data_IF_580421663040
#
_entry.id   IF_580421663040
#
_cell.length_a   1.000
_cell.length_b   1.000
_cell.length_c   1.000
_cell.angle_alpha   90.00
_cell.angle_beta   90.00
_cell.angle_gamma   90.00
#
_symmetry.space_group_name_H-M   'P 1'
#
loop_
_entity.id
_entity.type
_entity.pdbx_description
1 polymer ?
#
# COMPACT_ATOMS: atom_id res chain seq x y z
N UNK A 1 -19.20 -48.32 -4.45
CA UNK A 1 -19.45 -47.26 -4.16
C UNK A 1 -18.41 -46.78 -3.68
N UNK A 2 -17.30 -47.33 -3.76
CA UNK A 2 -15.54 -46.60 -3.17
C UNK A 2 -14.76 -45.64 -4.08
N UNK A 3 -15.31 -45.28 -5.35
CA UNK A 3 -14.97 -43.60 -6.24
C UNK A 3 -15.15 -42.59 -5.78
N UNK A 4 -16.17 -42.27 -4.76
CA UNK A 4 -16.66 -41.01 -4.60
C UNK A 4 -15.46 -40.62 -3.41
N UNK A 5 -14.50 -41.05 -2.90
CA UNK A 5 -13.85 -40.08 -2.03
C UNK A 5 -12.08 -40.35 -2.48
N UNK A 6 -12.09 -40.67 -3.59
CA UNK A 6 -10.73 -40.22 -3.93
C UNK A 6 -10.73 -39.26 -4.60
N UNK A 7 -11.89 -39.05 -5.53
CA UNK A 7 -12.30 -37.04 -5.45
C UNK A 7 -12.24 -35.79 -4.87
N UNK A 8 -12.95 -36.06 -3.93
CA UNK A 8 -12.61 -34.95 -2.85
C UNK A 8 -11.90 -34.79 -2.13
N UNK A 9 -10.72 -35.99 -1.89
CA UNK A 9 -9.42 -35.45 -1.36
C UNK A 9 -8.28 -34.72 -2.58
N UNK A 10 -8.61 -34.78 -3.90
CA UNK A 10 -7.55 -34.11 -4.56
C UNK A 10 -8.41 -32.83 -4.57
N UNK A 11 -9.45 -32.04 -4.27
CA UNK A 11 -10.25 -30.86 -4.01
C UNK A 11 -9.55 -29.96 -3.22
N UNK A 12 -9.35 -31.10 -2.50
CA UNK A 12 -8.74 -30.23 -1.05
C UNK A 12 -6.94 -29.48 -0.77
N UNK A 13 -6.72 -30.16 -1.85
CA UNK A 13 -5.03 -30.16 -1.75
C UNK A 13 -4.97 -28.92 -2.41
N UNK A 14 -5.67 -28.01 -3.52
CA UNK A 14 -5.02 -26.99 -4.19
C UNK A 14 -5.77 -25.88 -3.79
N UNK A 15 -6.17 -25.89 -2.69
CA UNK A 15 -6.43 -24.41 -1.98
C UNK A 15 -5.11 -24.02 -1.43
N UNK A 16 -4.10 -24.93 -0.94
CA UNK A 16 -3.14 -24.68 -0.14
C UNK A 16 -2.39 -23.54 -0.37
N UNK A 17 -2.17 -23.47 -1.82
CA UNK A 17 -1.17 -23.10 -2.76
C UNK A 17 -1.54 -21.39 -3.02
N UNK A 18 -2.72 -20.88 -3.01
CA UNK A 18 -2.71 -19.42 -2.81
C UNK A 18 -1.93 -18.59 -2.13
N UNK A 19 -0.42 -18.31 -2.54
CA UNK A 19 0.41 -17.68 -1.85
C UNK A 19 0.43 -16.41 -1.66
N UNK A 20 0.22 -16.24 -0.13
CA UNK A 20 0.48 -15.32 0.42
C UNK A 20 1.71 -14.40 0.26
N UNK A 21 1.83 -14.05 -1.13
CA UNK A 21 2.74 -12.51 -1.74
C UNK A 21 2.79 -11.60 -0.39
N UNK A 22 3.07 -11.73 1.26
CA UNK A 22 3.12 -10.32 1.47
C UNK A 22 3.60 -9.21 0.74
N UNK A 23 2.93 -7.73 0.36
CA UNK A 23 2.88 -6.85 -0.49
C UNK A 23 4.18 -6.14 0.18
N UNK A 24 5.39 -5.85 -0.74
CA UNK A 24 6.87 -5.40 -0.23
C UNK A 24 6.04 -3.76 -0.01
N UNK A 25 7.07 -3.08 0.43
CA UNK A 25 6.70 -1.24 0.05
C UNK A 25 6.83 -0.91 -0.73
N UNK A 26 6.01 0.48 -1.28
CA UNK A 26 6.07 1.03 -2.39
C UNK A 26 6.58 2.23 -1.93
N UNK A 27 7.00 2.53 -2.76
CA UNK A 27 8.20 3.73 -3.01
C UNK A 27 7.71 4.98 -3.88
N UNK A 28 7.00 6.14 -3.99
CA UNK A 28 6.17 7.20 -4.38
C UNK A 28 7.76 7.61 -5.30
N UNK A 29 8.03 7.28 -6.51
CA UNK A 29 8.99 8.04 -7.50
C UNK A 29 8.59 8.90 -8.82
N UNK A 30 7.30 9.04 -9.07
CA UNK A 30 7.05 9.23 -10.11
C UNK A 30 6.82 11.80 -10.14
N UNK A 31 7.28 11.88 -8.78
CA UNK A 31 7.27 13.29 -8.76
C UNK A 31 8.96 13.78 -8.04
N UNK A 32 9.22 12.95 -8.73
CA UNK A 32 10.94 13.19 -8.74
C UNK A 32 11.78 14.48 -8.65
N UNK A 33 11.64 15.30 -9.72
CA UNK A 33 11.86 16.91 -9.68
C UNK A 33 11.29 17.65 -8.69
N UNK A 34 9.92 17.77 -8.50
CA UNK A 34 9.63 18.45 -7.71
C UNK A 34 9.94 18.33 -5.90
N UNK A 35 9.77 16.81 -5.89
CA UNK A 35 10.71 16.49 -4.49
C UNK A 35 11.92 16.99 -3.80
N UNK A 36 12.80 17.11 -5.22
CA UNK A 36 13.98 17.33 -4.86
C UNK A 36 14.37 18.67 -4.79
N UNK A 37 13.05 19.60 -5.90
CA UNK A 37 12.76 21.12 -5.58
C UNK A 37 12.40 21.11 -3.76
N UNK A 38 11.97 20.48 -3.03
CA UNK A 38 11.14 20.86 -1.82
C UNK A 38 12.43 20.25 -0.43
N UNK A 39 13.36 19.54 -1.32
CA UNK A 39 14.53 19.36 -0.12
C UNK A 39 14.18 17.82 0.64
N UNK A 40 13.17 17.15 0.31
CA UNK A 40 12.36 15.69 0.85
C UNK A 40 13.40 14.17 0.04
N UNK A 41 13.04 13.48 0.99
CA UNK A 41 13.93 12.39 0.26
C UNK A 41 12.08 11.89 -0.10
N UNK A 42 12.09 10.76 -1.48
CA UNK A 42 11.02 9.58 -1.73
C UNK A 42 10.13 9.41 -0.97
N UNK A 43 9.01 9.26 -0.93
CA UNK A 43 7.85 8.41 -0.25
C UNK A 43 7.64 7.31 -0.23
N UNK A 44 7.90 6.54 1.04
CA UNK A 44 7.57 4.97 0.96
C UNK A 44 6.35 4.93 2.06
N UNK A 45 5.61 3.55 1.44
CA UNK A 45 4.58 3.33 1.68
C UNK A 45 4.62 1.53 2.44
N UNK A 46 4.67 1.33 3.69
CA UNK A 46 4.26 -0.10 3.47
C UNK A 46 3.18 -0.40 3.61
N UNK A 47 2.52 -1.49 2.77
CA UNK A 47 1.55 -2.06 2.65
C UNK A 47 1.21 -2.76 4.50
N UNK A 48 2.76 -3.67 4.26
CA UNK A 48 2.43 -4.71 5.92
C UNK A 48 1.93 -4.13 7.04
N UNK A 49 2.39 -3.05 7.38
CA UNK A 49 1.59 -2.03 8.44
C UNK A 49 0.76 -1.27 8.16
N UNK A 50 0.08 -1.24 6.81
CA UNK A 50 -1.36 -0.48 6.79
C UNK A 50 -2.26 -1.61 6.69
N UNK A 51 -1.88 -3.34 6.14
CA UNK A 51 -2.29 -4.75 6.42
C UNK A 51 -2.86 -5.16 7.78
N UNK A 52 -2.03 -4.56 8.57
CA UNK A 52 -2.36 -4.70 10.25
C UNK A 52 -3.53 -3.77 10.61
N UNK A 53 -4.45 -3.47 9.55
CA UNK A 53 -5.54 -2.66 10.09
C UNK A 53 -6.73 -2.51 9.31
N UNK A 54 -6.39 -2.48 8.01
CA UNK A 54 -7.19 -2.64 6.83
C UNK A 54 -6.88 -3.70 5.72
N UNK A 55 -7.71 -3.70 5.01
CA UNK A 55 -8.26 -4.99 3.89
C UNK A 55 -8.06 -4.27 3.02
N UNK A 56 -6.99 -5.16 2.03
CA UNK A 56 -7.35 -4.56 0.35
C UNK A 56 -8.23 -3.61 -0.44
N UNK A 57 -9.17 -4.22 -0.03
CA UNK A 57 -10.36 -3.76 -0.75
C UNK A 57 -11.02 -2.21 -0.05
N UNK A 58 -9.99 -1.97 1.57
CA UNK A 58 -10.90 -0.71 1.98
C UNK A 58 -9.70 0.41 1.26
N UNK A 59 -9.02 0.18 0.67
CA UNK A 59 -7.81 1.77 -0.34
C UNK A 59 -7.97 0.96 -1.94
N UNK A 60 -8.19 -0.58 -2.41
CA UNK A 60 -8.08 -0.64 -3.45
C UNK A 60 -9.53 -0.85 -4.12
N UNK A 61 -10.32 -0.72 -5.21
CA UNK A 61 -9.93 0.52 -6.06
C UNK A 61 -10.89 2.32 -5.92
N UNK A 62 -10.86 2.06 -4.67
CA UNK A 62 -11.72 3.13 -4.01
C UNK A 62 -11.11 4.25 -3.98
N UNK A 63 -9.60 4.30 -3.22
CA UNK A 63 -8.36 5.44 -2.82
C UNK A 63 -7.73 5.28 -4.14
N UNK A 64 -7.00 4.17 -4.04
CA UNK A 64 -6.19 3.90 -4.56
C UNK A 64 -6.32 2.82 -6.16
N UNK A 65 -5.83 3.43 -7.34
CA UNK A 65 -5.94 2.05 -8.09
C UNK A 65 -4.74 1.60 -8.27
N UNK A 66 -5.02 -0.79 -8.30
CA UNK A 66 -4.33 -1.26 -8.23
C UNK A 66 -3.28 -1.49 -9.47
N UNK A 67 -2.68 -0.18 -9.90
CA UNK A 67 -1.22 -0.58 -11.05
C UNK A 67 -0.17 0.64 -10.21
N UNK A 68 0.77 0.70 -10.24
CA UNK A 68 1.62 1.32 -9.89
C UNK A 68 1.97 2.32 -11.19
N UNK A 69 2.34 3.81 -10.56
CA UNK A 69 2.18 4.80 -11.63
C UNK A 69 0.95 5.41 -12.09
N UNK A 70 -0.08 4.65 -11.78
CA UNK A 70 -1.21 4.95 -12.17
C UNK A 70 -2.40 5.64 -11.45
N UNK A 71 -1.50 6.33 -10.60
CA UNK A 71 -2.22 7.02 -9.26
C UNK A 71 -1.39 8.51 -9.27
N UNK A 72 -2.18 9.76 -9.69
CA UNK A 72 -1.17 10.84 -9.43
C UNK A 72 -0.90 11.43 -8.17
N UNK A 73 -0.99 10.80 -7.40
CA UNK A 73 -0.47 11.51 -6.14
C UNK A 73 0.30 12.75 -5.99
N UNK A 74 -0.05 13.32 -5.31
CA UNK A 74 0.60 15.12 -4.80
C UNK A 74 0.31 15.02 -3.05
N UNK A 75 1.31 15.85 -2.78
CA UNK A 75 1.02 16.61 -1.40
C UNK A 75 -0.10 17.66 -1.00
N UNK A 76 -0.46 18.28 -2.61
CA UNK A 76 -1.91 19.34 -2.54
C UNK A 76 -2.71 18.07 -2.52
N UNK A 77 -3.10 17.08 -3.16
CA UNK A 77 -4.44 15.99 -3.42
C UNK A 77 -4.39 15.54 -1.99
N UNK A 78 -3.30 14.87 -2.17
CA UNK A 78 -3.17 14.76 0.09
C UNK A 78 -4.01 15.30 1.11
N UNK A 79 -3.51 16.81 1.08
CA UNK A 79 -4.01 17.90 1.77
C UNK A 79 -5.68 18.14 1.57
N UNK A 80 -5.93 18.14 0.43
CA UNK A 80 -7.72 17.69 -0.40
C UNK A 80 -8.50 16.60 0.06
N UNK A 81 -7.84 15.80 0.87
CA UNK A 81 -8.46 15.15 1.66
C UNK A 81 -8.88 13.40 0.72
N UNK A 82 -7.93 13.43 -0.46
CA UNK A 82 -7.54 12.44 -1.18
C UNK A 82 -5.98 11.38 -0.90
N UNK A 83 -5.99 9.83 -1.59
CA UNK A 83 -4.96 9.24 -0.91
C UNK A 83 -4.57 8.88 0.42
N UNK A 84 -3.46 9.59 0.58
CA UNK A 84 -2.96 9.36 2.02
C UNK A 84 -3.60 10.52 3.15
N UNK A 85 -4.51 11.47 2.87
CA UNK A 85 -5.46 11.95 3.63
C UNK A 85 -7.19 11.86 3.24
N UNK A 86 -7.25 10.73 2.78
CA UNK A 86 -8.32 10.07 2.71
C UNK A 86 -9.44 10.14 3.84
N UNK A 87 -10.60 10.27 4.03
CA UNK A 87 -11.16 9.94 5.59
C UNK A 87 -10.81 9.18 6.34
N UNK A 88 -10.77 9.37 7.56
CA UNK A 88 -10.30 8.35 8.73
C UNK A 88 -8.99 8.02 8.49
N UNK A 89 -8.15 8.27 7.25
CA UNK A 89 -6.81 7.91 7.02
C UNK A 89 -5.94 9.31 7.92
N UNK A 90 -4.65 9.88 6.91
CA UNK A 90 -3.88 10.22 7.78
C UNK A 90 -4.45 12.21 7.89
N UNK A 91 -4.05 12.73 8.42
CA UNK A 91 -4.60 14.10 9.13
C UNK A 91 -6.35 13.78 9.87
N UNK A 92 -5.87 12.29 10.90
CA UNK A 92 -7.13 12.47 11.19
C UNK A 92 -6.95 12.06 12.54
N UNK A 93 -8.25 11.97 13.40
CA UNK A 93 -7.58 11.57 14.93
C UNK A 93 -6.95 9.81 15.04
N UNK A 94 -7.23 9.44 14.18
CA UNK A 94 -6.83 7.81 13.84
C UNK A 94 -4.96 7.62 13.37
N UNK A 95 -4.82 8.54 12.84
CA UNK A 95 -3.09 8.49 12.10
C UNK A 95 -2.52 10.06 11.99
N UNK A 96 -1.46 10.11 12.13
CA UNK A 96 -0.85 11.05 12.23
C UNK A 96 -0.40 12.21 11.09
N UNK A 97 -0.70 13.40 11.28
CA UNK A 97 -1.01 14.14 10.14
C UNK A 97 0.38 14.26 9.06
N UNK A 98 -0.02 14.78 8.17
CA UNK A 98 0.50 14.87 6.72
C UNK A 98 1.72 15.63 6.65
N UNK A 99 2.12 16.59 7.64
CA UNK A 99 2.83 17.44 7.63
C UNK A 99 4.22 17.15 8.71
N UNK A 100 4.08 16.42 8.91
CA UNK A 100 5.35 15.34 9.68
C UNK A 100 6.22 14.79 8.32
N UNK A 101 7.16 15.41 7.53
CA UNK A 101 7.44 14.95 6.39
C UNK A 101 7.94 13.45 6.72
N UNK A 102 9.05 13.44 7.32
CA UNK A 102 10.00 12.49 7.82
C UNK A 102 9.53 11.19 8.33
N UNK A 103 7.95 11.18 8.43
CA UNK A 103 7.30 9.75 8.36
C UNK A 103 7.33 8.95 7.20
N UNK A 104 6.63 9.80 6.34
CA UNK A 104 6.66 9.24 5.13
C UNK A 104 7.94 9.38 4.10
N UNK A 105 8.80 10.58 4.29
CA UNK A 105 9.63 10.85 2.91
C UNK A 105 11.20 10.25 3.56
N UNK A 106 11.43 9.18 3.52
CA UNK A 106 12.45 7.80 4.19
C UNK A 106 13.47 8.50 3.43
N UNK A 107 14.63 8.80 3.58
CA UNK A 107 16.06 8.03 3.17
C UNK A 107 16.22 6.55 3.12
N UNK A 108 15.91 5.74 1.77
CA UNK A 108 16.35 4.81 1.51
C UNK A 108 17.66 4.52 1.09
N UNK A 109 18.97 4.03 2.19
CA UNK A 109 19.64 3.87 2.09
C UNK A 109 19.54 2.88 1.05
N UNK A 110 20.64 2.60 0.10
CA UNK A 110 20.56 1.72 -1.52
C UNK A 110 20.99 0.17 -0.62
N UNK A 111 19.82 -0.64 -0.79
CA UNK A 111 20.11 -2.16 -0.06
C UNK A 111 18.70 -2.35 0.33
N UNK A 112 17.40 -1.72 0.68
CA UNK A 112 16.44 -1.97 1.21
C UNK A 112 16.08 -3.58 -0.02
N UNK A 113 15.72 -4.44 -0.19
CA UNK A 113 15.73 -5.49 -0.51
C UNK A 113 14.42 -6.15 -0.32
#
# INVERSE_FOLDING_TARGET
MRKRILFTAFFILILSSFSLAKLGDMVFDGKAESRKKAGVAPAVFPHGKHEEFYKCADCHPKIFKDKRGANDVSMQKNMSGEFCGSLECHNSPKAFPLYECVKCHIEKKAGSK
#
